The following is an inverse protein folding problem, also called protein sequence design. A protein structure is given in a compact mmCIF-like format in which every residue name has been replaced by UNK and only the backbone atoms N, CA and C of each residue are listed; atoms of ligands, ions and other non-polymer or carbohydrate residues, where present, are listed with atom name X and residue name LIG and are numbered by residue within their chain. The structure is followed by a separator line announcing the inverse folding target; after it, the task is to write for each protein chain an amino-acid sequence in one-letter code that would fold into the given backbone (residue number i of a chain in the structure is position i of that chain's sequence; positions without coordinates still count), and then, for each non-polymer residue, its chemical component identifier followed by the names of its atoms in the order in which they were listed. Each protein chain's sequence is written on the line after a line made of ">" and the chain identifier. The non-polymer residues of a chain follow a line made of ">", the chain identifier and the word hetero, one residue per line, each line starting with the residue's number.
data_IF_274353190018
#
_entry.id   IF_274353190018
#
_cell.length_a   1.000
_cell.length_b   1.000
_cell.length_c   1.000
_cell.angle_alpha   90.00
_cell.angle_beta   90.00
_cell.angle_gamma   90.00
#
_symmetry.space_group_name_H-M   'P 1'
#
loop_
_entity.id
_entity.type
_entity.pdbx_description
1 polymer ?
#
# COMPACT_ATOMS: atom_id res chain seq x y z
N UNK A 1 -5.27 43.94 23.39
CA UNK A 1 -6.11 42.89 22.75
C UNK A 1 -5.84 42.72 21.36
N UNK A 2 -5.36 42.12 20.61
CA UNK A 2 -5.14 41.70 19.49
C UNK A 2 -5.86 40.78 18.43
N UNK A 3 -6.91 41.32 17.55
CA UNK A 3 -7.84 40.37 17.19
C UNK A 3 -7.09 39.27 15.92
N UNK A 4 -6.64 38.43 16.42
CA UNK A 4 -6.22 37.34 15.59
C UNK A 4 -7.68 37.58 13.81
N UNK A 5 -6.69 37.63 12.35
CA UNK A 5 -7.41 37.60 11.69
C UNK A 5 -7.36 35.60 11.20
N UNK A 6 -8.02 35.11 11.44
CA UNK A 6 -7.82 34.02 10.46
C UNK A 6 -8.49 34.38 9.29
N UNK A 7 -7.61 34.04 7.80
CA UNK A 7 -8.20 33.63 6.66
C UNK A 7 -8.12 32.22 6.36
N UNK A 8 -9.29 31.82 6.36
CA UNK A 8 -9.38 30.15 5.65
C UNK A 8 -9.72 30.70 4.30
N UNK A 9 -8.61 30.36 3.51
CA UNK A 9 -8.71 30.42 2.07
C UNK A 9 -9.78 29.52 1.91
N UNK A 10 -10.77 29.30 0.93
CA UNK A 10 -11.46 28.06 0.92
C UNK A 10 -10.54 26.99 -0.53
N UNK A 11 -10.45 26.16 0.28
CA UNK A 11 -9.51 24.93 -0.76
C UNK A 11 -10.37 24.76 -2.05
N UNK A 12 -10.01 25.53 -3.38
CA UNK A 12 -10.32 25.37 -4.96
C UNK A 12 -9.96 24.20 -5.67
N UNK A 13 -10.55 22.83 -4.13
CA UNK A 13 -10.45 21.82 -5.15
C UNK A 13 -12.23 21.22 -5.36
N UNK A 14 -12.35 20.96 -6.56
CA UNK A 14 -13.80 20.71 -6.91
C UNK A 14 -14.03 19.39 -6.50
N UNK A 15 -14.94 19.28 -6.10
CA UNK A 15 -15.65 18.31 -5.51
C UNK A 15 -15.95 17.11 -6.24
N UNK A 16 -15.12 16.20 -6.37
CA UNK A 16 -15.51 14.86 -7.44
C UNK A 16 -16.84 14.19 -7.64
N UNK A 17 -18.03 15.01 -8.63
CA UNK A 17 -19.46 14.65 -8.81
C UNK A 17 -19.23 12.81 -9.05
N UNK A 18 -19.54 11.58 -8.30
CA UNK A 18 -19.92 10.50 -8.36
C UNK A 18 -20.34 9.71 -9.75
N UNK A 19 -21.20 10.95 -10.50
CA UNK A 19 -21.93 10.73 -12.02
C UNK A 19 -20.89 11.25 -12.61
N UNK A 20 -20.02 11.75 -12.77
CA UNK A 20 -19.39 12.09 -14.29
C UNK A 20 -18.81 10.85 -14.72
N UNK A 21 -18.78 10.61 -16.17
CA UNK A 21 -18.34 9.72 -16.69
C UNK A 21 -16.75 10.61 -17.32
N UNK A 22 -15.06 10.45 -17.11
CA UNK A 22 -14.14 11.13 -17.31
C UNK A 22 -14.24 11.41 -18.61
N UNK A 23 -14.37 11.89 -19.03
CA UNK A 23 -13.49 12.55 -20.89
C UNK A 23 -12.05 12.23 -20.93
N UNK A 24 -11.71 11.26 -21.53
CA UNK A 24 -10.26 10.73 -22.22
C UNK A 24 -9.82 12.02 -22.37
N UNK A 25 -8.65 11.95 -21.95
CA UNK A 25 -7.26 13.34 -22.38
C UNK A 25 -6.46 12.31 -22.31
N UNK A 26 -5.98 12.15 -23.63
CA UNK A 26 -4.22 11.17 -23.93
C UNK A 26 -3.27 11.70 -22.77
N UNK A 27 -2.62 10.56 -22.41
CA UNK A 27 -1.79 11.25 -21.85
C UNK A 27 -0.18 11.32 -22.54
N UNK A 28 0.53 12.08 -22.17
CA UNK A 28 1.37 12.18 -23.13
C UNK A 28 2.57 11.18 -23.13
N UNK A 29 3.51 10.63 -24.25
CA UNK A 29 4.47 9.85 -24.71
C UNK A 29 5.60 9.50 -23.21
N UNK A 30 5.90 8.54 -23.45
CA UNK A 30 6.95 8.03 -22.68
C UNK A 30 7.80 7.28 -23.81
N UNK A 31 9.45 7.83 -23.51
CA UNK A 31 10.43 7.50 -24.47
C UNK A 31 10.96 5.80 -24.08
N UNK A 32 11.61 5.45 -25.61
CA UNK A 32 11.67 4.03 -25.82
C UNK A 32 13.25 3.04 -25.06
N UNK A 33 13.28 2.03 -25.22
CA UNK A 33 14.53 1.18 -25.04
C UNK A 33 14.13 -0.07 -25.45
N UNK A 34 15.15 -1.22 -26.10
CA UNK A 34 15.79 -0.56 -27.29
C UNK A 34 15.43 -2.54 -28.58
N UNK A 35 16.07 -2.09 -29.52
CA UNK A 35 15.93 -2.85 -30.48
C UNK A 35 16.15 -4.31 -30.30
N UNK A 36 15.09 -5.49 -30.87
CA UNK A 36 14.93 -6.29 -31.44
C UNK A 36 14.26 -7.08 -32.92
N UNK A 37 15.13 -7.21 -34.16
CA UNK A 37 14.64 -8.05 -34.99
C UNK A 37 13.84 -7.89 -35.94
N UNK A 38 13.64 -7.50 -37.15
CA UNK A 38 13.00 -7.04 -38.29
C UNK A 38 12.49 -8.53 -38.43
N UNK A 39 10.73 -8.36 -38.78
CA UNK A 39 10.23 -9.22 -39.33
C UNK A 39 9.46 -8.85 -40.91
N UNK A 40 10.00 -10.03 -41.85
CA UNK A 40 9.46 -9.93 -43.29
C UNK A 40 8.28 -9.08 -43.30
N UNK A 41 8.21 -8.62 -44.83
CA UNK A 41 6.78 -7.99 -45.10
C UNK A 41 5.68 -8.68 -45.31
N UNK A 42 4.83 -8.51 -44.76
CA UNK A 42 3.20 -9.37 -44.98
C UNK A 42 2.64 -8.37 -45.52
N UNK A 43 1.97 -8.67 -47.06
CA UNK A 43 1.52 -8.13 -48.08
C UNK A 43 0.35 -7.85 -47.19
N UNK A 44 -0.61 -6.36 -48.60
CA UNK A 44 -1.38 -4.93 -47.87
C UNK A 44 -2.95 -5.98 -47.81
N UNK A 45 -3.28 -6.23 -46.52
CA UNK A 45 -4.64 -7.04 -46.50
C UNK A 45 -5.63 -5.49 -46.60
N UNK A 46 -5.92 -5.34 -47.81
CA UNK A 46 -7.39 -4.58 -48.27
C UNK A 46 -8.41 -4.72 -47.60
N UNK A 47 -8.79 -3.73 -46.83
CA UNK A 47 -9.91 -4.45 -46.22
C UNK A 47 -10.33 -3.49 -44.85
N UNK A 48 -10.20 -2.11 -44.73
CA UNK A 48 -10.81 -1.29 -43.64
C UNK A 48 -12.71 -1.51 -43.32
N UNK A 49 -12.25 -2.83 -42.29
CA UNK A 49 -13.64 -3.18 -41.76
C UNK A 49 -13.11 -1.84 -40.68
N UNK A 50 -14.34 -0.61 -41.20
CA UNK A 50 -14.51 0.39 -39.95
C UNK A 50 -15.39 -0.30 -39.00
N UNK A 51 -14.75 -0.86 -37.71
CA UNK A 51 -15.67 -1.12 -36.58
C UNK A 51 -16.38 0.07 -36.16
N UNK A 52 -17.35 0.04 -36.45
CA UNK A 52 -18.36 1.27 -35.27
C UNK A 52 -18.19 0.57 -33.75
N UNK A 53 -17.41 1.00 -32.62
CA UNK A 53 -17.34 0.64 -31.90
C UNK A 53 -17.97 1.86 -30.90
N UNK A 54 -18.85 1.40 -30.62
CA UNK A 54 -19.96 2.04 -30.00
C UNK A 54 -19.09 2.25 -28.42
N UNK A 55 -18.69 3.49 -28.01
CA UNK A 55 -18.09 3.58 -27.39
C UNK A 55 -18.08 2.51 -25.32
N UNK A 56 -17.43 1.78 -25.46
CA UNK A 56 -17.31 0.80 -24.21
C UNK A 56 -18.12 -0.58 -24.87
N UNK A 57 -17.72 -1.07 -25.97
CA UNK A 57 -18.53 -2.54 -26.31
C UNK A 57 -16.93 -2.77 -27.25
N UNK A 58 -15.95 -1.88 -27.12
CA UNK A 58 -14.02 -3.35 -27.12
C UNK A 58 -14.28 -3.88 -25.96
N UNK A 59 -13.45 -5.16 -26.58
CA UNK A 59 -13.38 -6.13 -25.22
C UNK A 59 -12.98 -5.71 -24.15
N UNK A 60 -11.49 -4.86 -24.20
CA UNK A 60 -11.01 -4.71 -23.42
C UNK A 60 -11.68 -3.07 -22.70
N UNK A 61 -12.26 -2.86 -23.23
CA UNK A 61 -12.41 -1.80 -22.20
C UNK A 61 -13.89 -2.24 -21.47
N UNK A 62 -14.86 -3.39 -21.70
CA UNK A 62 -15.52 -3.66 -20.53
C UNK A 62 -15.10 -4.92 -19.73
N UNK A 63 -13.64 -5.14 -19.88
CA UNK A 63 -13.36 -6.15 -18.83
C UNK A 63 -12.15 -5.46 -17.75
N UNK A 64 -11.89 -3.84 -18.42
CA UNK A 64 -11.12 -3.06 -18.12
C UNK A 64 -12.19 -2.97 -16.63
N UNK A 65 -12.84 -2.35 -16.40
CA UNK A 65 -14.32 -2.00 -15.62
C UNK A 65 -14.31 -2.99 -14.86
N UNK A 66 -13.91 -4.17 -15.26
CA UNK A 66 -14.51 -4.85 -13.68
C UNK A 66 -12.92 -5.32 -12.92
N UNK A 67 -12.35 -5.44 -13.83
CA UNK A 67 -10.98 -5.34 -13.00
C UNK A 67 -10.75 -4.67 -12.63
N UNK A 68 -10.57 -3.34 -12.69
CA UNK A 68 -10.44 -2.16 -12.25
C UNK A 68 -11.28 -2.08 -10.81
N UNK A 69 -12.65 -2.50 -10.45
CA UNK A 69 -13.43 -2.47 -9.66
C UNK A 69 -13.09 -3.77 -8.58
N UNK A 70 -12.88 -4.59 -9.04
CA UNK A 70 -12.13 -5.66 -8.37
C UNK A 70 -10.87 -5.52 -7.69
N UNK A 71 -9.65 -5.04 -8.15
CA UNK A 71 -8.71 -4.45 -7.57
C UNK A 71 -8.95 -3.21 -6.82
N UNK A 72 -9.88 -2.04 -6.98
CA UNK A 72 -10.22 -1.07 -6.30
C UNK A 72 -10.51 -1.84 -4.57
N UNK A 73 -11.88 -2.47 -5.20
CA UNK A 73 -12.11 -3.06 -3.76
C UNK A 73 -11.19 -3.92 -3.02
N UNK A 74 -10.76 -5.00 -3.68
CA UNK A 74 -9.15 -5.55 -2.62
C UNK A 74 -8.54 -4.60 -1.74
N UNK A 75 -7.82 -3.10 -2.91
CA UNK A 75 -7.64 -2.17 -2.46
C UNK A 75 -7.69 -1.62 -0.85
N UNK A 76 -8.71 -1.21 -1.38
CA UNK A 76 -9.67 -0.65 -0.19
C UNK A 76 -10.10 -1.48 0.98
N UNK A 77 -10.68 -2.28 1.06
CA UNK A 77 -10.78 -3.25 2.45
C UNK A 77 -10.03 -4.16 2.83
N UNK A 78 -8.98 -4.93 1.92
CA UNK A 78 -8.00 -5.60 2.41
C UNK A 78 -6.54 -5.35 2.48
N UNK A 79 -6.24 -3.79 2.46
CA UNK A 79 -5.35 -2.91 2.01
C UNK A 79 -5.03 -1.68 3.27
N UNK A 80 -5.71 -0.89 2.36
CA UNK A 80 -5.87 0.76 3.05
C UNK A 80 -6.27 0.76 4.27
N UNK A 81 -7.44 0.57 4.19
CA UNK A 81 -8.38 0.93 5.00
C UNK A 81 -8.43 0.30 6.72
N UNK A 82 -7.98 0.79 7.86
CA UNK A 82 -7.90 -0.26 9.03
C UNK A 82 -9.60 -0.70 9.23
N UNK A 83 -9.55 -2.22 9.66
CA UNK A 83 -10.65 -2.66 10.42
C UNK A 83 -11.15 -2.19 11.88
N UNK A 84 -12.75 -1.97 11.38
CA UNK A 84 -13.14 -1.31 13.18
C UNK A 84 -12.93 -1.90 14.15
N UNK A 85 -12.88 -2.67 14.03
CA UNK A 85 -12.74 -3.65 15.62
C UNK A 85 -11.55 -3.10 16.32
N UNK A 86 -10.54 -3.54 15.36
CA UNK A 86 -9.16 -2.94 15.79
C UNK A 86 -8.18 -1.67 16.15
N UNK A 87 -8.79 -1.54 14.59
CA UNK A 87 -7.83 -0.15 13.89
C UNK A 87 -6.87 -0.63 13.42
N UNK A 88 -6.70 -1.56 12.95
CA UNK A 88 -5.46 -2.15 12.41
C UNK A 88 -5.81 -2.31 10.56
N UNK A 89 -4.71 -2.15 10.29
CA UNK A 89 -4.36 -2.74 8.88
C UNK A 89 -4.35 -4.37 9.03
N UNK A 90 -4.27 -5.16 7.60
CA UNK A 90 -3.88 -6.35 7.52
C UNK A 90 -2.65 -6.78 7.65
N UNK A 91 -1.38 -5.90 7.02
CA UNK A 91 -0.11 -6.38 7.48
C UNK A 91 0.24 -5.94 8.85
N UNK A 92 -0.37 -5.17 9.71
CA UNK A 92 -0.16 -4.67 10.49
C UNK A 92 -0.39 -6.23 11.95
N UNK A 93 -1.97 -6.36 11.54
CA UNK A 93 -2.45 -7.41 12.25
C UNK A 93 -1.51 -8.82 12.68
N UNK A 94 -1.27 -8.75 10.73
CA UNK A 94 0.07 -10.00 10.77
C UNK A 94 1.03 -10.10 11.49
N UNK A 95 1.59 -8.90 11.33
CA UNK A 95 2.68 -8.44 12.30
C UNK A 95 2.41 -8.78 13.75
N UNK A 96 1.66 -8.12 14.51
CA UNK A 96 1.13 -8.39 15.88
C UNK A 96 1.11 -9.93 15.66
N UNK A 97 0.24 -10.54 15.81
CA UNK A 97 -0.08 -11.73 15.28
C UNK A 97 1.09 -12.92 15.20
N UNK A 98 2.28 -12.37 14.51
CA UNK A 98 3.52 -13.44 14.38
C UNK A 98 4.28 -12.86 15.33
N UNK A 99 4.30 -11.60 16.13
CA UNK A 99 5.32 -11.37 17.55
C UNK A 99 4.97 -12.13 18.46
N UNK A 100 3.16 -12.32 18.83
CA UNK A 100 3.01 -13.19 19.83
C UNK A 100 3.07 -14.60 19.98
N UNK A 101 2.95 -14.82 18.60
CA UNK A 101 3.32 -16.72 18.64
C UNK A 101 4.74 -16.41 19.05
N UNK A 102 5.32 -15.95 18.37
CA UNK A 102 6.99 -15.92 19.05
C UNK A 102 7.42 -15.42 20.36
N UNK A 103 5.96 -14.82 20.73
CA UNK A 103 7.00 -14.11 22.16
C UNK A 103 6.95 -14.73 23.59
N UNK A 104 8.45 -14.81 23.45
CA UNK A 104 8.88 -15.84 24.78
C UNK A 104 9.58 -14.24 25.83
N UNK A 105 9.38 -13.15 25.79
CA UNK A 105 9.95 -12.04 26.47
C UNK A 105 11.02 -11.18 26.00
N UNK A 106 11.89 -11.96 24.81
CA UNK A 106 12.90 -11.43 24.97
C UNK A 106 12.64 -10.87 23.23
N UNK A 107 13.79 -10.26 23.10
CA UNK A 107 14.28 -9.08 21.88
C UNK A 107 14.38 -10.58 20.56
N UNK A 108 13.67 -10.22 19.17
CA UNK A 108 13.50 -11.15 18.19
C UNK A 108 14.18 -10.11 17.46
N UNK A 109 15.02 -10.45 15.91
CA UNK A 109 15.51 -9.96 15.35
C UNK A 109 14.42 -9.59 14.27
N UNK A 110 14.25 -8.49 13.78
CA UNK A 110 12.98 -8.31 12.78
C UNK A 110 13.40 -8.89 11.37
N UNK A 111 14.64 -9.07 11.03
CA UNK A 111 14.61 -10.11 9.88
C UNK A 111 13.94 -11.45 9.97
N UNK A 112 13.61 -12.19 11.69
CA UNK A 112 13.42 -13.26 11.99
C UNK A 112 11.45 -12.92 11.86
N UNK A 113 11.18 -12.07 12.75
CA UNK A 113 9.86 -11.90 12.48
C UNK A 113 9.29 -11.18 11.26
N UNK A 114 9.95 -10.61 10.32
CA UNK A 114 9.26 -10.55 8.64
C UNK A 114 9.49 -11.66 7.85
N UNK A 115 10.63 -12.62 8.15
CA UNK A 115 10.35 -13.77 7.47
C UNK A 115 9.22 -14.88 8.04
N UNK A 116 9.00 -14.61 9.33
CA UNK A 116 7.81 -15.76 9.84
C UNK A 116 6.51 -15.23 9.46
N UNK A 117 6.49 -13.71 9.21
CA UNK A 117 5.12 -12.57 9.22
C UNK A 117 4.57 -13.12 7.22
N UNK A 118 5.87 -13.32 6.41
CA UNK A 118 5.55 -13.74 5.11
C UNK A 118 4.95 -15.21 4.96
N UNK A 119 4.78 -15.76 5.92
CA UNK A 119 4.06 -16.93 5.73
C UNK A 119 2.70 -16.56 5.89
N UNK A 120 2.12 -15.51 6.59
CA UNK A 120 0.75 -14.95 6.67
C UNK A 120 0.44 -13.94 5.62
N UNK A 121 1.74 -13.12 5.16
CA UNK A 121 1.38 -12.32 4.16
C UNK A 121 2.35 -11.98 3.32
N UNK A 122 1.29 -12.17 2.06
CA UNK A 122 2.11 -12.93 0.49
C UNK A 122 2.54 -11.42 -0.53
N UNK A 123 3.19 -10.87 0.43
CA UNK A 123 3.87 -9.36 -0.21
C UNK A 123 5.34 -9.36 0.22
N UNK A 124 5.93 -8.49 -0.12
CA UNK A 124 7.67 -8.40 -0.43
C UNK A 124 7.93 -7.89 1.63
N UNK A 125 8.93 -8.51 2.40
CA UNK A 125 9.46 -8.06 3.14
C UNK A 125 9.88 -6.85 3.03
N UNK A 126 9.89 -5.40 2.36
CA UNK A 126 10.05 -4.41 2.62
C UNK A 126 8.53 -3.71 3.10
N UNK A 127 7.04 -4.50 2.70
CA UNK A 127 6.05 -3.61 2.63
C UNK A 127 6.15 -4.30 4.41
N UNK A 128 6.47 -5.27 5.10
CA UNK A 128 6.03 -6.10 5.98
C UNK A 128 6.58 -5.19 6.98
N UNK A 129 8.39 -4.98 6.92
CA UNK A 129 9.23 -4.45 7.70
C UNK A 129 9.07 -2.85 7.73
N UNK A 130 8.45 -2.14 6.95
CA UNK A 130 8.32 -0.74 7.20
C UNK A 130 6.25 -0.52 7.64
N UNK A 131 6.00 -1.45 8.03
CA UNK A 131 4.76 -1.21 8.90
C UNK A 131 5.34 -1.57 9.97
N UNK A 132 6.62 -2.76 10.82
CA UNK A 132 6.96 -2.77 11.75
C UNK A 132 7.55 -2.27 12.14
N UNK A 133 8.24 -0.85 11.24
CA UNK A 133 9.23 -0.14 11.91
C UNK A 133 8.12 1.13 12.17
N UNK A 134 7.07 1.17 11.68
CA UNK A 134 6.30 2.53 11.92
C UNK A 134 5.30 2.03 13.41
N UNK A 135 4.99 0.69 13.47
CA UNK A 135 4.48 0.26 14.66
C UNK A 135 5.27 0.74 16.26
N UNK A 136 6.51 0.34 15.66
CA UNK A 136 7.73 0.74 16.88
C UNK A 136 8.09 1.47 16.82
N UNK A 137 8.16 2.71 16.10
CA UNK A 137 8.22 4.33 16.31
C UNK A 137 7.51 4.52 17.59
N UNK A 138 5.88 4.09 17.60
CA UNK A 138 5.32 4.48 18.06
C UNK A 138 4.89 4.42 19.91
N UNK A 139 6.26 3.37 20.16
CA UNK A 139 6.32 2.94 20.91
C UNK A 139 5.16 1.95 22.03
N UNK A 140 3.80 2.07 21.60
CA UNK A 140 2.80 1.72 22.28
C UNK A 140 2.89 -0.29 22.76
N UNK A 141 2.70 -0.80 21.12
CA UNK A 141 2.49 -2.00 21.21
C UNK A 141 3.73 -2.87 20.68
N UNK A 142 4.96 -2.60 20.32
CA UNK A 142 5.93 -2.92 20.19
C UNK A 142 7.38 -2.10 20.43
N UNK A 143 8.49 -2.41 21.47
CA UNK A 143 9.35 -2.14 21.69
C UNK A 143 10.43 -2.22 20.97
N UNK A 144 10.69 -1.42 20.54
CA UNK A 144 12.41 -1.39 19.47
C UNK A 144 13.31 -1.43 20.47
N UNK A 145 14.59 -2.17 19.69
CA UNK A 145 15.75 -1.86 20.02
C UNK A 145 16.71 -1.74 18.96
N UNK A 146 17.71 -0.93 18.82
CA UNK A 146 18.95 -0.42 17.90
C UNK A 146 18.11 0.69 17.42
N UNK A 147 18.71 1.37 15.76
CA UNK A 147 17.90 2.27 14.94
C UNK A 147 16.74 2.20 14.45
N UNK A 148 15.90 2.08 15.16
CA UNK A 148 15.06 2.81 14.36
C UNK A 148 14.26 3.72 13.36
N UNK A 149 15.38 4.60 13.09
CA UNK A 149 15.02 5.92 12.34
C UNK A 149 14.25 7.15 13.09
N UNK A 150 13.97 7.69 12.72
CA UNK A 150 13.27 9.14 13.21
C UNK A 150 12.20 9.85 12.32
N UNK A 151 11.16 9.86 12.58
CA UNK A 151 10.09 9.70 12.24
C UNK A 151 9.83 12.04 11.74
N UNK A 152 10.81 12.60 12.61
CA UNK A 152 10.87 14.34 12.52
C UNK A 152 11.86 14.60 11.80
N UNK A 153 13.17 14.06 11.72
CA UNK A 153 14.24 14.26 10.91
C UNK A 153 13.72 13.40 9.54
N UNK A 154 13.58 12.35 9.50
CA UNK A 154 12.53 11.43 7.88
C UNK A 154 13.91 10.43 7.72
N UNK A 155 15.12 10.23 8.75
CA UNK A 155 15.96 9.14 8.94
C UNK A 155 15.00 7.83 8.88
N UNK A 156 15.68 7.07 8.18
CA UNK A 156 15.31 5.50 7.44
C UNK A 156 15.86 4.67 9.08
N UNK A 157 15.25 4.02 9.13
CA UNK A 157 15.04 2.16 9.84
C UNK A 157 16.73 2.06 9.39
N UNK A 158 17.52 1.26 10.29
CA UNK A 158 18.46 0.50 10.21
C UNK A 158 17.70 -1.09 9.77
N UNK A 159 18.61 -1.58 8.91
CA UNK A 159 18.35 -3.08 8.49
C UNK A 159 18.17 -3.84 9.18
N UNK A 160 16.50 -4.08 8.58
CA UNK A 160 16.10 -5.82 9.38
C UNK A 160 16.86 -6.59 10.16
N UNK A 161 17.95 -6.79 10.10
CA UNK A 161 19.23 -7.69 10.44
C UNK A 161 20.05 -6.88 11.38
N UNK A 162 19.50 -5.77 11.89
CA UNK A 162 20.86 -5.15 12.68
C UNK A 162 19.54 -4.41 14.02
N UNK A 163 18.22 -4.66 13.52
CA UNK A 163 16.65 -4.07 14.66
C UNK A 163 16.44 -5.37 15.21
N UNK A 164 16.04 -5.22 16.60
CA UNK A 164 15.08 -6.09 17.26
C UNK A 164 13.93 -5.68 17.92
N UNK A 165 12.84 -6.56 18.08
CA UNK A 165 11.89 -5.86 18.19
C UNK A 165 11.15 -7.27 19.31
N UNK A 166 10.01 -6.47 20.16
CA UNK A 166 9.47 -7.48 21.17
C UNK A 166 8.01 -6.55 21.51
N UNK A 167 6.74 -7.36 22.01
CA UNK A 167 5.73 -6.80 22.20
C UNK A 167 6.03 -6.43 23.82
N UNK A 168 5.11 -4.88 23.86
CA UNK A 168 5.22 -4.11 25.01
C UNK A 168 4.91 -5.19 26.16
N UNK A 169 4.39 -4.88 27.65
CA UNK A 169 3.96 -5.08 28.90
C UNK A 169 2.72 -5.00 27.98
N UNK A 170 2.17 -3.61 27.69
CA UNK A 170 1.13 -3.65 27.16
C UNK A 170 0.31 -4.13 26.04
N UNK A 171 1.14 -4.19 25.48
CA UNK A 171 0.96 -5.11 24.33
C UNK A 171 0.18 -6.53 24.37
N UNK A 172 0.95 -7.13 25.43
CA UNK A 172 0.20 -7.97 26.00
C UNK A 172 -1.15 -7.94 26.76
N UNK A 173 -1.55 -7.59 27.44
CA UNK A 173 -2.16 -7.21 28.13
C UNK A 173 -3.50 -6.84 27.37
N UNK A 174 -3.66 -6.06 26.44
CA UNK A 174 -4.95 -5.06 26.03
C UNK A 174 -5.12 -5.86 24.88
N UNK A 175 -4.39 -6.00 23.64
CA UNK A 175 -4.09 -6.34 22.51
C UNK A 175 -4.61 -8.34 21.98
N UNK A 176 -4.32 -8.73 23.33
CA UNK A 176 -4.62 -10.48 22.98
C UNK A 176 -5.31 -11.18 24.17
N UNK A 177 -5.52 -9.96 25.44
CA UNK A 177 -6.90 -10.54 26.23
C UNK A 177 -8.17 -10.03 26.02
N UNK A 178 -9.12 -9.70 25.31
CA UNK A 178 -10.32 -9.61 25.32
C UNK A 178 -11.20 -9.89 26.33
#
# INVERSE_FOLDING_TARGET
>A
MAKKKSSKKPSDQPELSFDAVPENKTPATAAPAPAAGEPEPEEPVTGEAVIETKPGSAPLAQHYRSWFLEYASYVILDRAVPHLDDGLKPVQRRVLHTLWDMDDGRFHKVANVVGATMKLHPHGDASIGAALVSIAQRGWLIEPQGNFGNTLTGDDAAASRYIEARLTPFAREVLFNP
#
